data_IF_260393662343
#
_entry.id   IF_260393662343
#
_cell.length_a   1.000
_cell.length_b   1.000
_cell.length_c   1.000
_cell.angle_alpha   90.00
_cell.angle_beta   90.00
_cell.angle_gamma   90.00
#
_symmetry.space_group_name_H-M   'P 1'
#
loop_
_entity.id
_entity.type
_entity.pdbx_description
1 polymer ?
#
# COMPACT_ATOMS: atom_id res chain seq x y z
N UNK A 1 -30.88 -64.57 54.35
CA UNK A 1 -30.34 -63.21 55.01
C UNK A 1 -29.92 -62.30 53.56
N UNK A 2 -30.97 -61.67 52.37
CA UNK A 2 -31.07 -60.25 52.26
C UNK A 2 -29.84 -59.59 52.41
N UNK A 3 -29.70 -58.79 51.47
CA UNK A 3 -29.37 -57.44 51.10
C UNK A 3 -28.28 -56.47 51.60
N UNK A 4 -27.42 -56.04 49.97
CA UNK A 4 -27.27 -54.87 49.89
C UNK A 4 -26.83 -54.21 50.67
N UNK A 5 -25.96 -53.33 50.78
CA UNK A 5 -25.58 -52.23 51.29
C UNK A 5 -24.75 -50.97 50.21
N UNK A 6 -25.22 -50.28 49.59
CA UNK A 6 -24.34 -48.81 48.94
C UNK A 6 -23.77 -48.01 50.07
N UNK A 7 -22.43 -47.64 49.45
CA UNK A 7 -21.99 -46.15 50.02
C UNK A 7 -22.03 -44.84 48.68
N UNK A 8 -22.90 -44.53 49.07
CA UNK A 8 -22.66 -43.07 47.78
C UNK A 8 -21.75 -42.02 48.55
N UNK A 9 -21.51 -41.51 47.82
CA UNK A 9 -20.69 -39.55 47.66
C UNK A 9 -19.79 -39.40 48.15
N UNK A 10 -18.59 -38.90 47.62
CA UNK A 10 -18.79 -37.48 47.71
C UNK A 10 -17.58 -36.62 46.22
N UNK A 11 -18.60 -35.84 45.12
CA UNK A 11 -17.31 -34.79 44.64
C UNK A 11 -16.59 -34.32 45.08
N UNK A 12 -15.52 -34.04 44.33
CA UNK A 12 -14.37 -32.92 44.66
C UNK A 12 -13.83 -32.54 43.15
N UNK A 13 -14.13 -31.81 42.34
CA UNK A 13 -13.35 -31.21 41.24
C UNK A 13 -11.94 -30.58 42.09
N UNK A 14 -10.64 -30.78 41.53
CA UNK A 14 -9.84 -30.01 41.39
C UNK A 14 -8.97 -29.98 40.38
N UNK A 15 -9.06 -29.18 39.08
CA UNK A 15 -8.03 -28.28 38.99
C UNK A 15 -6.62 -28.95 38.39
N UNK A 16 -6.21 -28.49 37.28
CA UNK A 16 -5.42 -28.03 36.79
C UNK A 16 -4.90 -28.19 35.45
N UNK A 17 -5.86 -27.40 34.63
CA UNK A 17 -5.54 -26.40 33.66
C UNK A 17 -4.13 -27.36 32.94
N UNK A 18 -4.42 -28.09 32.04
CA UNK A 18 -3.77 -28.75 31.47
C UNK A 18 -3.09 -27.42 30.32
N UNK A 19 -1.60 -27.09 29.75
CA UNK A 19 -1.15 -26.04 29.26
C UNK A 19 -2.60 -25.81 27.82
N UNK A 20 -3.30 -24.89 27.40
CA UNK A 20 -3.78 -24.85 26.66
C UNK A 20 -2.35 -24.22 25.41
N UNK A 21 -1.40 -25.71 24.70
CA UNK A 21 -1.27 -25.59 23.45
C UNK A 21 -1.51 -24.98 22.53
N UNK A 22 -0.85 -24.15 21.39
CA UNK A 22 -1.60 -23.56 20.29
C UNK A 22 -2.86 -23.83 19.92
N UNK A 23 -3.41 -22.46 20.28
CA UNK A 23 -4.63 -21.61 19.80
C UNK A 23 -4.02 -20.22 18.88
N UNK A 24 -3.03 -21.47 17.98
CA UNK A 24 -2.96 -20.58 16.78
C UNK A 24 -3.75 -21.15 16.15
N UNK A 25 -5.10 -20.51 16.14
CA UNK A 25 -6.08 -20.40 14.73
C UNK A 25 -5.87 -19.04 14.24
N UNK A 26 -5.53 -19.24 12.94
CA UNK A 26 -5.39 -18.16 12.31
C UNK A 26 -6.65 -17.81 12.40
N UNK A 27 -6.72 -16.97 12.96
CA UNK A 27 -8.40 -16.09 12.79
C UNK A 27 -8.29 -15.26 11.44
N UNK A 28 -9.48 -15.61 11.26
CA UNK A 28 -9.56 -15.41 9.65
C UNK A 28 -9.42 -13.52 9.73
N UNK A 29 -8.64 -12.68 9.40
CA UNK A 29 -8.57 -11.25 9.45
C UNK A 29 -9.96 -10.72 9.13
N UNK A 30 -11.02 -9.68 9.56
CA UNK A 30 -12.03 -9.25 9.00
C UNK A 30 -11.62 -7.96 8.62
N UNK A 31 -12.66 -7.68 7.49
CA UNK A 31 -12.70 -7.17 6.40
C UNK A 31 -12.10 -5.40 6.74
N UNK A 32 -12.44 -5.31 7.50
CA UNK A 32 -11.25 -3.77 8.40
C UNK A 32 -10.09 -4.07 8.12
N UNK A 33 -9.91 -4.96 8.88
CA UNK A 33 -8.49 -5.24 9.23
C UNK A 33 -7.56 -5.44 7.71
N UNK A 34 -8.34 -6.55 6.89
CA UNK A 34 -7.79 -6.32 5.71
C UNK A 34 -7.46 -5.59 4.76
N UNK A 35 -8.87 -4.06 4.87
CA UNK A 35 -8.26 -3.08 4.06
C UNK A 35 -7.12 -2.21 4.56
N UNK A 36 -7.08 -2.33 6.25
CA UNK A 36 -6.08 -1.30 6.84
C UNK A 36 -4.57 -1.91 6.39
N UNK A 37 -4.51 -3.12 6.99
CA UNK A 37 -3.24 -4.20 6.39
C UNK A 37 -2.97 -3.76 5.17
N UNK A 38 -3.72 -3.93 3.91
CA UNK A 38 -3.51 -3.57 2.62
C UNK A 38 -2.93 -1.72 2.29
N UNK A 39 -3.62 -1.38 2.72
CA UNK A 39 -3.51 0.22 2.76
C UNK A 39 -1.78 0.64 3.63
N UNK A 40 -1.58 -0.44 4.50
CA UNK A 40 -0.31 -0.71 5.05
C UNK A 40 1.27 -1.34 4.06
N UNK A 41 0.67 -1.89 3.46
CA UNK A 41 0.97 -2.44 2.50
C UNK A 41 1.67 -1.92 1.39
N UNK A 42 0.64 -0.74 0.95
CA UNK A 42 0.48 -0.21 -0.44
C UNK A 42 2.14 1.12 0.49
N UNK A 43 2.34 0.99 1.66
CA UNK A 43 3.21 2.16 2.66
C UNK A 43 4.28 1.07 2.79
N UNK A 44 4.73 0.22 2.30
CA UNK A 44 5.79 -0.73 2.19
C UNK A 44 5.86 -1.64 3.47
N UNK A 45 4.89 -1.36 4.17
CA UNK A 45 5.14 -1.98 5.90
C UNK A 45 4.72 -4.08 5.47
N UNK A 46 5.48 -4.44 5.97
CA UNK A 46 4.87 -5.88 6.43
C UNK A 46 4.03 -6.00 7.40
N UNK A 47 3.08 -7.25 7.47
CA UNK A 47 2.41 -7.35 8.60
C UNK A 47 2.99 -7.61 9.48
N UNK A 48 4.39 -8.19 9.77
CA UNK A 48 5.21 -8.20 11.04
C UNK A 48 5.41 -7.42 11.20
N UNK A 49 6.10 -5.97 10.56
CA UNK A 49 6.07 -4.57 10.80
C UNK A 49 4.83 -4.10 11.61
N UNK A 50 3.80 -4.11 10.71
CA UNK A 50 3.13 -3.24 11.43
C UNK A 50 2.31 -4.09 12.74
N UNK A 51 2.49 -5.46 13.65
CA UNK A 51 2.20 -6.12 14.63
C UNK A 51 3.47 -5.37 15.51
N UNK A 52 4.62 -5.38 14.88
CA UNK A 52 5.85 -4.74 16.19
C UNK A 52 5.31 -2.90 16.44
N UNK A 53 5.32 -2.53 15.42
CA UNK A 53 5.28 -1.07 15.08
C UNK A 53 3.94 -0.80 15.93
N UNK A 54 3.09 -1.57 16.46
CA UNK A 54 1.48 -1.32 16.99
C UNK A 54 1.96 -1.37 18.23
N UNK A 55 2.60 -2.46 18.70
CA UNK A 55 3.35 -3.04 20.01
C UNK A 55 3.97 -2.36 20.81
N UNK A 56 4.82 -1.09 19.89
CA UNK A 56 5.83 0.10 19.91
C UNK A 56 5.27 1.20 19.94
N UNK A 57 3.63 1.40 19.90
CA UNK A 57 3.30 2.66 19.43
C UNK A 57 3.25 3.61 18.53
N UNK A 58 4.13 3.05 17.39
CA UNK A 58 4.76 4.17 16.05
C UNK A 58 3.46 4.12 15.33
N UNK A 59 3.06 2.68 15.42
CA UNK A 59 1.25 2.52 14.02
C UNK A 59 -0.19 2.35 15.41
N UNK A 60 -0.50 3.73 15.36
CA UNK A 60 -1.77 3.35 16.17
C UNK A 60 -2.81 3.10 15.61
N UNK A 61 -2.97 1.63 15.25
CA UNK A 61 -4.34 0.66 14.49
C UNK A 61 -5.47 1.49 14.11
N UNK A 62 -6.46 2.07 15.55
CA UNK A 62 -7.58 1.94 15.98
C UNK A 62 -7.68 3.49 15.01
N UNK A 63 -6.54 4.09 14.50
CA UNK A 63 -6.65 5.30 14.00
C UNK A 63 -7.75 5.13 12.26
N UNK A 64 -6.96 3.64 11.92
CA UNK A 64 -6.93 3.88 10.51
C UNK A 64 -8.79 2.90 10.33
N UNK A 65 -8.80 1.89 11.89
CA UNK A 65 -10.25 1.22 11.73
C UNK A 65 -12.11 2.32 10.97
N UNK A 66 -11.86 3.64 11.69
CA UNK A 66 -13.22 4.16 11.29
C UNK A 66 -12.82 4.80 9.83
N UNK A 67 -11.79 5.23 9.37
CA UNK A 67 -11.34 5.25 7.65
C UNK A 67 -12.13 4.16 6.99
N UNK A 68 -11.29 2.62 7.11
CA UNK A 68 -11.45 1.71 6.45
C UNK A 68 -12.75 1.76 6.65
N UNK A 69 -13.47 1.05 7.63
CA UNK A 69 -15.16 1.46 7.92
C UNK A 69 -15.91 1.79 6.91
N UNK A 70 -15.95 3.42 6.77
CA UNK A 70 -16.59 3.75 5.62
C UNK A 70 -15.93 3.91 4.19
N UNK A 71 -14.75 3.56 4.48
CA UNK A 71 -13.96 3.04 2.98
C UNK A 71 -15.18 1.37 1.97
N UNK A 72 -15.12 0.51 3.13
CA UNK A 72 -15.46 -0.37 2.73
C UNK A 72 -17.34 -0.37 2.83
N UNK A 73 -18.02 0.51 3.44
CA UNK A 73 -19.49 1.45 3.10
C UNK A 73 -19.92 1.75 2.33
N UNK A 74 -18.68 2.61 1.73
CA UNK A 74 -18.90 3.29 0.34
C UNK A 74 -18.64 2.22 -0.89
N UNK A 75 -17.89 1.25 -0.77
CA UNK A 75 -17.56 0.09 -2.37
C UNK A 75 -18.25 -0.48 -2.02
N UNK A 76 -18.42 -1.36 -0.68
CA UNK A 76 -20.07 -1.79 -0.91
C UNK A 76 -19.36 -3.35 -1.12
N UNK A 77 -17.87 -3.51 -1.39
CA UNK A 77 -17.08 -5.29 -0.81
C UNK A 77 -15.70 -4.55 -0.45
N UNK A 78 -14.56 -5.95 -0.05
CA UNK A 78 -13.20 -5.77 0.45
C UNK A 78 -12.63 -5.54 -0.56
N UNK A 79 -13.15 -6.17 -1.93
CA UNK A 79 -12.01 -5.83 -3.39
C UNK A 79 -12.10 -4.64 -3.55
N UNK A 80 -13.42 -3.87 -3.85
CA UNK A 80 -13.53 -2.34 -4.31
C UNK A 80 -12.47 -1.45 -3.46
N UNK A 81 -12.89 -1.65 -2.04
CA UNK A 81 -11.93 -0.78 -1.26
C UNK A 81 -10.53 -1.12 -1.54
N UNK A 82 -10.03 -1.92 -1.69
CA UNK A 82 -8.40 -2.14 -1.78
C UNK A 82 -8.78 -1.98 -3.40
N UNK A 83 -8.92 -1.77 -4.30
CA UNK A 83 -8.85 -1.54 -5.70
C UNK A 83 -8.54 0.21 -5.72
N UNK A 84 -9.54 0.69 -4.78
CA UNK A 84 -9.44 2.21 -4.63
C UNK A 84 -8.82 2.43 -3.86
N UNK A 85 -7.64 1.69 -2.84
CA UNK A 85 -6.48 2.59 -2.59
C UNK A 85 -5.32 2.10 -3.27
N UNK A 86 -5.21 1.08 -4.11
CA UNK A 86 -3.85 0.98 -5.21
C UNK A 86 -4.45 1.67 -6.03
N UNK A 87 -4.94 2.49 -6.87
CA UNK A 87 -5.86 3.43 -7.45
C UNK A 87 -4.96 4.95 -6.84
N UNK A 88 -4.94 5.22 -5.50
CA UNK A 88 -4.71 6.41 -4.50
C UNK A 88 -3.28 6.02 -4.65
N UNK A 89 -2.84 5.08 -3.99
CA UNK A 89 -1.80 4.85 -4.06
C UNK A 89 -0.37 4.76 -5.27
N UNK A 90 -0.79 4.45 -6.35
CA UNK A 90 -0.07 4.59 -7.46
C UNK A 90 -0.30 5.91 -7.89
N UNK A 91 -1.21 6.80 -8.07
CA UNK A 91 -1.35 7.94 -8.06
C UNK A 91 -0.01 9.00 -6.94
N UNK A 92 -0.62 8.53 -6.12
CA UNK A 92 -0.28 9.59 -4.91
C UNK A 92 1.69 9.35 -5.11
N UNK A 93 2.25 8.18 -5.18
CA UNK A 93 3.40 7.72 -5.56
C UNK A 93 4.38 8.30 -6.57
N UNK A 94 3.56 8.24 -7.61
CA UNK A 94 4.00 8.88 -8.70
C UNK A 94 4.55 10.42 -9.08
N UNK A 95 3.43 11.07 -8.25
CA UNK A 95 3.19 12.52 -7.84
C UNK A 95 4.07 13.16 -6.22
N UNK A 96 4.98 11.82 -5.73
CA UNK A 96 5.39 12.27 -4.59
C UNK A 96 4.83 13.02 -2.81
N UNK A 97 3.32 12.11 -3.62
CA UNK A 97 2.34 12.65 -2.68
C UNK A 97 2.29 12.19 -1.34
N UNK A 98 1.39 12.07 -0.25
CA UNK A 98 1.47 11.51 0.82
C UNK A 98 -0.29 11.16 0.63
N UNK A 99 -0.78 9.83 1.07
CA UNK A 99 -2.28 9.41 0.83
C UNK A 99 -2.44 8.76 2.55
N UNK A 100 -3.86 8.92 2.56
CA UNK A 100 -4.34 8.14 3.60
C UNK A 100 -5.28 7.15 3.38
N UNK A 101 -6.37 6.40 4.03
CA UNK A 101 -7.49 5.45 3.36
C UNK A 101 -8.40 6.63 3.30
N UNK A 102 -8.45 8.28 4.30
CA UNK A 102 -9.36 9.04 3.71
C UNK A 102 -9.11 9.45 2.30
N UNK A 103 -8.26 9.24 1.41
CA UNK A 103 -7.76 9.93 0.34
C UNK A 103 -8.68 9.09 -0.43
N UNK A 104 -8.76 8.15 -0.32
CA UNK A 104 -9.97 6.78 -1.41
C UNK A 104 -10.93 7.28 -1.26
N UNK A 105 -11.96 7.23 -0.28
CA UNK A 105 -13.08 8.18 -0.34
C UNK A 105 -13.52 9.12 -0.82
N UNK A 106 -12.50 10.41 -0.10
CA UNK A 106 -12.26 11.85 -0.88
C UNK A 106 -12.74 12.09 -2.36
N UNK A 107 -11.76 10.80 -2.92
CA UNK A 107 -11.48 10.85 -4.59
C UNK A 107 -12.54 9.69 -5.23
N UNK A 108 -13.67 9.17 -4.06
CA UNK A 108 -14.21 8.25 -4.91
C UNK A 108 -15.02 8.80 -5.92
N UNK A 109 -15.31 9.46 -5.98
CA UNK A 109 -16.00 10.00 -7.50
C UNK A 109 -15.14 10.17 -8.78
N UNK A 110 -13.88 10.50 -7.97
CA UNK A 110 -12.70 10.85 -9.02
C UNK A 110 -11.43 9.93 -9.41
N UNK A 111 -11.56 8.60 -8.82
CA UNK A 111 -11.51 7.28 -9.04
C UNK A 111 -10.54 6.98 -10.31
N UNK A 112 -11.89 6.88 -10.88
CA UNK A 112 -11.47 6.70 -12.84
C UNK A 112 -10.09 7.77 -13.64
N UNK A 113 -10.22 8.57 -13.18
CA UNK A 113 -9.13 10.00 -13.21
C UNK A 113 -7.98 9.89 -12.45
N UNK A 114 -7.95 8.93 -11.26
CA UNK A 114 -6.66 8.90 -10.81
C UNK A 114 -5.29 8.23 -11.37
N UNK A 115 -4.81 9.06 -12.88
CA UNK A 115 -4.11 7.83 -13.28
C UNK A 115 -2.31 8.41 -12.83
N UNK A 116 -1.40 7.57 -12.52
CA UNK A 116 -0.25 7.60 -12.55
C UNK A 116 0.30 8.71 -13.01
N UNK A 117 1.12 9.43 -12.96
CA UNK A 117 1.89 10.01 -13.47
C UNK A 117 2.94 9.71 -14.36
N UNK A 118 2.92 9.68 -15.91
CA UNK A 118 3.27 9.09 -17.14
C UNK A 118 4.88 9.30 -16.39
N UNK A 119 6.32 8.64 -16.41
CA UNK A 119 7.51 8.79 -16.52
C UNK A 119 8.02 9.35 -17.68
N UNK A 120 8.10 10.44 -17.82
CA UNK A 120 8.20 11.33 -18.75
C UNK A 120 10.01 11.24 -19.16
N UNK A 121 10.45 10.11 -19.82
CA UNK A 121 11.67 10.21 -19.85
C UNK A 121 12.53 11.43 -20.69
N UNK A 122 13.46 12.38 -20.23
CA UNK A 122 13.74 13.36 -21.25
C UNK A 122 15.01 12.99 -21.21
N UNK A 123 15.61 13.45 -22.77
CA UNK A 123 16.63 12.82 -23.23
C UNK A 123 17.80 14.04 -22.67
N UNK A 124 19.05 13.62 -22.74
CA UNK A 124 20.25 14.04 -22.60
C UNK A 124 21.62 13.62 -23.11
N UNK A 125 22.25 14.60 -23.41
CA UNK A 125 23.84 14.06 -24.47
C UNK A 125 24.73 14.98 -23.50
N UNK A 126 25.85 14.19 -23.19
CA UNK A 126 26.79 15.03 -22.39
C UNK A 126 26.22 15.70 -21.02
N UNK A 127 25.42 15.21 -20.10
CA UNK A 127 24.94 16.06 -18.92
C UNK A 127 23.82 17.17 -19.44
N UNK A 128 23.52 17.74 -20.63
CA UNK A 128 23.03 19.00 -20.91
C UNK A 128 21.40 18.20 -21.59
N UNK A 129 20.40 19.08 -21.75
CA UNK A 129 18.97 18.44 -22.15
C UNK A 129 19.09 18.93 -23.26
N UNK A 130 17.94 18.30 -24.16
CA UNK A 130 17.94 17.91 -25.40
C UNK A 130 16.36 17.71 -25.90
N UNK A 131 16.20 18.47 -26.73
CA UNK A 131 14.87 18.53 -27.56
C UNK A 131 14.41 17.89 -29.00
N UNK A 132 13.74 17.31 -29.06
CA UNK A 132 13.10 17.01 -30.89
C UNK A 132 12.70 18.31 -31.20
N UNK A 133 13.19 19.06 -32.49
CA UNK A 133 12.30 19.27 -33.65
C UNK A 133 11.37 18.86 -34.53
N UNK A 134 10.14 18.60 -33.98
CA UNK A 134 9.24 18.13 -35.28
C UNK A 134 9.69 18.67 -36.82
N UNK A 135 9.31 19.83 -37.01
CA UNK A 135 9.87 20.93 -37.85
C UNK A 135 11.02 20.44 -38.76
N UNK A 136 12.15 20.43 -38.36
CA UNK A 136 13.17 19.84 -38.71
C UNK A 136 13.67 18.39 -38.75
N UNK A 137 12.66 17.46 -37.76
CA UNK A 137 13.11 16.71 -37.30
C UNK A 137 14.20 16.11 -36.82
N UNK A 138 14.93 16.64 -36.04
CA UNK A 138 16.03 16.62 -35.74
C UNK A 138 16.45 16.61 -33.84
N UNK A 139 17.17 16.31 -33.52
CA UNK A 139 17.55 16.28 -31.95
C UNK A 139 18.30 18.22 -32.22
N UNK A 140 18.24 18.42 -31.03
CA UNK A 140 18.82 19.65 -30.66
C UNK A 140 19.17 19.42 -29.25
N UNK A 141 21.02 19.88 -28.68
CA UNK A 141 20.95 20.07 -27.41
C UNK A 141 21.47 21.96 -27.14
N UNK A 142 20.49 21.83 -25.64
CA UNK A 142 20.80 23.13 -25.22
C UNK A 142 21.78 23.30 -24.45
N UNK A 143 23.10 24.16 -24.43
CA UNK A 143 24.05 24.05 -24.26
C UNK A 143 23.95 25.06 -22.44
N UNK A 144 24.92 25.29 -21.85
CA UNK A 144 25.04 26.19 -20.83
C UNK A 144 24.62 27.60 -20.96
N UNK A 145 24.58 28.20 -22.21
CA UNK A 145 24.22 29.55 -22.74
C UNK A 145 23.35 29.82 -23.25
N UNK A 146 22.86 28.60 -23.49
CA UNK A 146 21.02 28.51 -23.43
C UNK A 146 20.73 28.85 -25.17
N UNK A 147 22.04 28.44 -26.03
CA UNK A 147 22.33 28.03 -27.40
C UNK A 147 21.84 26.89 -27.91
N UNK A 148 21.13 26.96 -29.16
CA UNK A 148 20.25 25.32 -29.95
C UNK A 148 21.60 24.61 -30.34
N UNK A 149 22.22 23.58 -30.53
CA UNK A 149 23.26 22.71 -30.98
C UNK A 149 22.28 21.81 -31.86
N UNK A 150 22.93 21.38 -33.10
CA UNK A 150 22.24 20.40 -33.87
C UNK A 150 22.83 18.93 -33.15
N UNK A 151 22.28 17.95 -32.87
CA UNK A 151 22.80 16.59 -32.11
C UNK A 151 23.07 16.26 -33.60
N UNK A 152 24.32 15.67 -33.62
CA UNK A 152 25.04 14.80 -34.79
C UNK A 152 25.16 13.04 -34.24
N UNK A 153 25.05 12.93 -33.56
CA UNK A 153 25.46 11.70 -32.78
C UNK A 153 24.53 10.63 -33.02
N UNK A 154 24.60 9.25 -32.51
CA UNK A 154 23.65 7.71 -32.77
C UNK A 154 22.50 7.86 -31.76
N UNK A 155 21.62 7.59 -31.39
CA UNK A 155 20.55 7.48 -30.78
C UNK A 155 21.10 6.92 -29.24
N UNK A 156 22.12 5.58 -29.96
CA UNK A 156 22.80 5.18 -28.37
C UNK A 156 23.47 5.58 -27.24
N UNK A 157 24.10 7.20 -28.02
CA UNK A 157 23.91 8.42 -27.37
C UNK A 157 23.84 9.07 -26.18
N UNK A 158 22.16 8.53 -26.50
CA UNK A 158 21.02 9.80 -25.75
C UNK A 158 21.18 9.11 -24.33
N UNK A 159 20.99 9.85 -23.42
CA UNK A 159 21.13 9.48 -22.22
C UNK A 159 19.47 9.77 -21.64
N UNK A 160 18.48 8.83 -21.40
CA UNK A 160 17.14 8.70 -20.99
C UNK A 160 16.83 9.28 -19.69
N UNK A 161 16.80 10.42 -19.12
CA UNK A 161 16.80 10.76 -17.34
C UNK A 161 15.45 10.54 -16.89
N UNK A 162 14.63 10.20 -16.22
CA UNK A 162 13.68 9.75 -15.40
C UNK A 162 14.26 11.38 -14.48
N UNK A 163 13.19 12.68 -14.70
CA UNK A 163 13.06 13.61 -13.92
C UNK A 163 12.10 13.70 -12.60
N UNK A 164 11.98 13.15 -11.70
CA UNK A 164 11.38 13.29 -10.23
C UNK A 164 10.75 14.79 -10.45
#
# INVERSE_FOLDING_TARGET
MLNKKKTKNTNKKTTKKARKTKAEKEREETDIQKIVNHYFFTKGLTLEQIKEDAKKKKIIYSRFTRPAKQLLELAGSVEKAIEAIDKVAAWAKSRNLDYAIETAFKKWLELDRLKPKEVVKKPFYNNMPMVWSETKKKWYVIDENGEWLEFVGKEEDIEWREIK
#
